data_IF_937858144369
#
_entry.id   IF_937858144369
#
_cell.length_a   1.000
_cell.length_b   1.000
_cell.length_c   1.000
_cell.angle_alpha   90.00
_cell.angle_beta   90.00
_cell.angle_gamma   90.00
#
_symmetry.space_group_name_H-M   'P 1'
#
loop_
_entity.id
_entity.type
_entity.pdbx_description
1 polymer ?
#
# COMPACT_ATOMS: atom_id res chain seq x y z
N UNK A 1 -23.02 43.41 92.90
CA UNK A 1 -23.99 43.08 91.94
C UNK A 1 -24.39 43.53 90.66
N UNK A 2 -23.19 44.28 90.36
CA UNK A 2 -23.67 45.18 89.05
C UNK A 2 -22.69 44.35 87.57
N UNK A 3 -21.56 44.13 89.12
CA UNK A 3 -20.40 43.62 87.86
C UNK A 3 -20.84 42.09 87.56
N UNK A 4 -21.02 41.03 88.22
CA UNK A 4 -21.79 40.13 88.30
C UNK A 4 -23.14 39.57 87.27
N UNK A 5 -23.84 41.00 87.09
CA UNK A 5 -24.53 40.58 85.96
C UNK A 5 -24.06 41.28 84.68
N UNK A 6 -23.21 41.89 84.61
CA UNK A 6 -22.35 42.81 83.28
C UNK A 6 -21.34 41.24 82.66
N UNK A 7 -21.05 40.57 84.00
CA UNK A 7 -20.11 39.32 83.34
C UNK A 7 -21.03 38.37 82.46
N UNK A 8 -22.16 37.83 83.04
CA UNK A 8 -23.24 37.03 82.41
C UNK A 8 -23.55 37.10 81.20
N UNK A 9 -24.04 38.97 81.10
CA UNK A 9 -23.89 39.52 79.95
C UNK A 9 -22.99 39.41 78.47
N UNK A 10 -22.05 39.39 79.47
CA UNK A 10 -20.59 39.31 77.90
C UNK A 10 -20.49 38.16 77.79
N UNK A 11 -20.53 37.00 78.87
CA UNK A 11 -20.74 35.26 78.18
C UNK A 11 -21.86 35.01 77.76
N UNK A 12 -23.09 35.30 77.67
CA UNK A 12 -23.92 35.18 76.76
C UNK A 12 -23.80 35.74 75.62
N UNK A 13 -22.99 36.64 75.40
CA UNK A 13 -22.96 37.21 74.12
C UNK A 13 -21.77 36.53 73.33
N UNK A 14 -20.98 35.86 74.15
CA UNK A 14 -19.82 35.18 73.60
C UNK A 14 -20.14 33.85 73.41
N UNK A 15 -21.06 33.07 73.88
CA UNK A 15 -21.67 31.95 73.55
C UNK A 15 -22.27 32.25 72.31
N UNK A 16 -23.59 33.33 72.34
CA UNK A 16 -23.97 33.65 70.88
C UNK A 16 -23.05 33.76 69.29
N UNK A 17 -22.06 34.24 69.86
CA UNK A 17 -20.74 34.13 68.97
C UNK A 17 -19.91 33.23 68.58
N UNK A 18 -19.78 32.35 69.27
CA UNK A 18 -19.38 30.79 69.24
C UNK A 18 -20.63 29.91 68.64
N UNK A 19 -21.89 29.99 68.96
CA UNK A 19 -22.81 29.41 68.25
C UNK A 19 -23.14 29.57 67.06
N UNK A 20 -23.12 31.50 66.74
CA UNK A 20 -22.67 31.46 65.18
C UNK A 20 -21.83 30.88 64.20
N UNK A 21 -20.35 30.61 64.94
CA UNK A 21 -19.43 30.27 64.04
C UNK A 21 -19.20 29.03 64.17
N UNK A 22 -19.82 28.40 65.17
CA UNK A 22 -20.28 26.80 64.86
C UNK A 22 -21.39 26.76 63.70
N UNK A 23 -22.62 27.39 63.86
CA UNK A 23 -23.19 26.83 62.73
C UNK A 23 -22.74 27.32 61.32
N UNK A 24 -21.94 28.35 61.25
CA UNK A 24 -20.86 28.54 59.73
C UNK A 24 -19.66 27.74 59.44
N UNK A 25 -19.31 27.12 60.68
CA UNK A 25 -18.72 26.22 59.97
C UNK A 25 -18.96 24.82 59.69
N UNK A 26 -20.29 24.44 60.46
CA UNK A 26 -20.63 23.06 59.96
C UNK A 26 -21.16 23.17 58.71
N UNK A 27 -21.65 24.44 57.84
CA UNK A 27 -22.23 24.87 56.68
C UNK A 27 -20.92 25.07 55.53
N UNK A 28 -19.82 25.47 56.06
CA UNK A 28 -18.72 25.35 55.25
C UNK A 28 -18.38 23.65 54.84
N UNK A 29 -18.27 22.62 56.02
CA UNK A 29 -18.06 21.41 56.30
C UNK A 29 -19.02 20.76 55.41
N UNK A 30 -20.31 20.70 55.15
CA UNK A 30 -21.25 20.11 54.47
C UNK A 30 -21.68 20.23 53.01
N UNK A 31 -20.82 22.05 52.59
CA UNK A 31 -20.28 22.44 51.15
C UNK A 31 -19.13 22.01 50.90
N UNK A 32 -18.18 21.62 51.24
CA UNK A 32 -16.83 20.85 51.22
C UNK A 32 -17.35 19.38 51.07
N UNK A 33 -18.03 18.76 51.21
CA UNK A 33 -18.13 17.39 51.53
C UNK A 33 -18.89 17.02 50.47
N UNK A 34 -19.74 17.88 49.66
CA UNK A 34 -20.43 17.79 48.89
C UNK A 34 -19.88 18.13 47.43
N UNK A 35 -18.70 19.40 47.50
CA UNK A 35 -17.46 19.02 46.88
C UNK A 35 -16.99 18.07 46.37
N UNK A 36 -16.38 17.53 47.74
CA UNK A 36 -15.82 16.44 47.16
C UNK A 36 -16.34 15.22 46.25
N UNK A 37 -17.25 15.27 46.93
CA UNK A 37 -18.40 13.82 46.13
C UNK A 37 -18.49 14.25 44.77
N UNK A 38 -18.77 15.67 44.41
CA UNK A 38 -18.77 16.05 42.92
C UNK A 38 -17.76 15.23 42.44
N UNK A 39 -16.47 16.10 42.88
CA UNK A 39 -15.40 15.81 42.19
C UNK A 39 -15.02 14.17 42.24
N UNK A 40 -15.08 13.17 43.06
CA UNK A 40 -15.06 12.06 43.25
C UNK A 40 -16.00 11.58 41.89
N UNK A 41 -17.10 11.30 41.79
CA UNK A 41 -18.17 11.01 40.79
C UNK A 41 -17.57 11.26 39.37
N UNK A 42 -17.14 12.95 39.51
CA UNK A 42 -16.55 13.58 38.00
C UNK A 42 -15.29 12.16 37.50
N UNK A 43 -14.54 12.61 38.44
CA UNK A 43 -12.78 11.34 38.73
C UNK A 43 -13.51 10.43 37.63
N UNK A 44 -14.16 9.68 38.22
CA UNK A 44 -14.84 8.25 38.68
C UNK A 44 -15.26 7.92 36.97
N UNK A 45 -16.09 8.96 36.26
CA UNK A 45 -16.52 9.00 35.58
C UNK A 45 -15.90 9.45 34.26
N UNK A 46 -14.58 10.02 34.31
CA UNK A 46 -13.33 10.41 33.36
C UNK A 46 -12.37 9.27 33.21
N UNK A 47 -12.38 8.38 34.28
CA UNK A 47 -11.85 6.99 34.06
C UNK A 47 -12.35 6.29 33.69
N UNK A 48 -13.72 5.86 33.77
CA UNK A 48 -14.43 4.68 32.94
C UNK A 48 -14.30 4.94 31.63
N UNK A 49 -14.54 6.74 30.87
CA UNK A 49 -14.50 6.95 29.28
C UNK A 49 -13.65 6.74 29.12
N UNK A 50 -12.08 6.95 29.57
CA UNK A 50 -10.92 6.95 29.27
C UNK A 50 -10.23 5.24 28.93
N UNK A 51 -11.01 4.56 29.75
CA UNK A 51 -10.47 2.88 30.11
C UNK A 51 -11.84 2.06 28.54
N UNK A 52 -12.69 2.78 28.92
CA UNK A 52 -13.68 2.50 27.30
C UNK A 52 -13.13 2.99 26.27
N UNK A 53 -12.34 3.75 25.90
CA UNK A 53 -11.39 4.42 25.03
C UNK A 53 -10.34 3.27 24.53
N UNK A 54 -9.24 3.34 25.24
CA UNK A 54 -8.57 2.08 25.46
C UNK A 54 -8.92 0.88 24.75
N UNK A 55 -9.89 0.46 25.59
CA UNK A 55 -10.40 -0.84 25.40
C UNK A 55 -10.86 -1.34 24.13
N UNK A 56 -11.67 -0.04 23.51
CA UNK A 56 -12.24 0.04 22.32
C UNK A 56 -11.05 0.08 20.58
N UNK A 57 -9.79 1.06 21.13
CA UNK A 57 -8.66 1.14 20.46
C UNK A 57 -7.81 -0.46 20.19
N UNK A 58 -7.66 -0.67 21.41
CA UNK A 58 -7.31 -2.09 21.70
C UNK A 58 -7.78 -3.45 20.70
N UNK A 59 -8.98 -3.31 20.55
CA UNK A 59 -9.47 -4.23 19.76
C UNK A 59 -9.18 -3.84 18.36
N UNK A 60 -9.51 -2.35 18.17
CA UNK A 60 -8.81 -2.22 17.14
C UNK A 60 -7.78 -2.07 16.29
N UNK A 61 -6.61 -2.24 17.10
CA UNK A 61 -4.67 -2.43 17.14
C UNK A 61 -4.99 -3.79 16.53
N UNK A 62 -5.52 -4.90 17.51
CA UNK A 62 -6.20 -6.13 16.80
C UNK A 62 -6.04 -6.35 15.67
N UNK A 63 -7.43 -6.04 14.92
CA UNK A 63 -7.54 -5.98 13.90
C UNK A 63 -6.37 -5.44 12.90
N UNK A 64 -6.47 -4.46 13.37
CA UNK A 64 -5.15 -3.77 11.75
C UNK A 64 -4.08 -4.82 12.06
N UNK A 65 -3.76 -5.29 13.37
CA UNK A 65 -2.24 -6.64 13.13
C UNK A 65 -2.52 -7.39 12.24
N UNK A 66 -4.14 -7.88 12.63
CA UNK A 66 -4.55 -9.20 11.64
C UNK A 66 -4.26 -9.03 10.23
N UNK A 67 -4.84 -7.67 9.55
CA UNK A 67 -5.00 -7.27 8.33
C UNK A 67 -3.78 -6.99 8.41
N UNK A 68 -2.78 -6.50 8.52
CA UNK A 68 -1.70 -6.75 8.02
C UNK A 68 -0.86 -7.40 7.92
N UNK A 69 -0.83 -9.07 8.60
CA UNK A 69 -0.15 -10.07 8.50
C UNK A 69 -1.16 -10.77 7.36
N UNK A 70 -2.03 -10.80 7.36
CA UNK A 70 -3.18 -11.52 6.28
C UNK A 70 -1.90 -10.88 4.81
N UNK A 71 -2.46 -9.65 4.64
CA UNK A 71 -1.66 -8.68 3.25
C UNK A 71 -0.18 -8.87 3.04
N UNK A 72 0.30 -9.53 4.08
CA UNK A 72 1.71 -9.90 4.28
C UNK A 72 2.04 -11.44 3.80
N UNK A 73 1.31 -12.38 4.04
CA UNK A 73 1.35 -13.43 3.83
C UNK A 73 0.72 -13.63 2.39
N UNK A 74 -0.19 -12.71 1.60
CA UNK A 74 -1.16 -12.93 0.16
C UNK A 74 0.07 -12.20 -0.45
N UNK A 75 0.81 -11.26 -0.10
CA UNK A 75 2.38 -10.87 -0.95
C UNK A 75 3.48 -12.17 -1.01
N UNK A 76 3.46 -12.92 0.21
CA UNK A 76 4.87 -13.52 -0.24
C UNK A 76 4.02 -14.49 -0.98
N UNK A 77 2.58 -15.34 -1.04
CA UNK A 77 2.20 -16.09 -1.97
C UNK A 77 1.93 -15.41 -3.31
N UNK A 78 1.82 -14.58 -3.83
CA UNK A 78 1.66 -13.65 -4.89
C UNK A 78 3.09 -13.51 -5.41
N UNK A 79 4.74 -13.12 -4.86
CA UNK A 79 5.26 -13.14 -5.38
C UNK A 79 6.10 -14.67 -5.49
N UNK A 80 5.48 -15.54 -4.98
CA UNK A 80 5.77 -17.23 -5.27
C UNK A 80 5.49 -17.50 -6.52
N UNK A 81 4.35 -17.03 -7.56
CA UNK A 81 3.55 -17.30 -8.63
C UNK A 81 4.24 -16.48 -9.79
N UNK A 82 4.88 -15.59 -9.39
CA UNK A 82 5.77 -14.47 -10.56
C UNK A 82 7.72 -14.64 -10.46
N UNK A 83 8.18 -15.80 -9.76
CA UNK A 83 9.57 -16.29 -9.44
C UNK A 83 10.70 -15.88 -10.99
N UNK A 84 9.51 -16.53 -11.80
CA UNK A 84 9.98 -16.28 -13.54
C UNK A 84 9.90 -15.24 -13.72
N UNK A 85 9.84 -13.81 -13.60
CA UNK A 85 9.68 -12.70 -13.75
C UNK A 85 10.62 -12.33 -15.07
N UNK A 86 11.91 -12.25 -13.93
CA UNK A 86 13.59 -12.21 -14.49
C UNK A 86 13.56 -13.13 -16.20
N UNK A 87 13.16 -14.48 -16.25
CA UNK A 87 13.40 -14.94 -17.13
C UNK A 87 12.75 -14.58 -18.20
N UNK A 88 10.92 -14.65 -17.95
CA UNK A 88 10.51 -14.14 -18.84
C UNK A 88 10.49 -12.78 -19.67
N UNK A 89 11.26 -12.11 -18.92
CA UNK A 89 11.22 -10.75 -19.64
C UNK A 89 12.51 -10.73 -20.51
N UNK A 90 13.60 -11.49 -20.13
CA UNK A 90 14.67 -11.41 -20.62
C UNK A 90 14.46 -12.69 -22.46
N UNK A 91 13.66 -13.62 -22.13
CA UNK A 91 12.76 -14.29 -22.77
C UNK A 91 12.10 -13.61 -23.87
N UNK A 92 11.30 -12.70 -23.70
CA UNK A 92 11.05 -11.71 -24.38
C UNK A 92 11.74 -11.02 -25.04
N UNK A 93 12.33 -10.20 -24.56
CA UNK A 93 13.59 -9.52 -25.25
C UNK A 93 14.64 -10.11 -26.33
N UNK A 94 15.05 -11.10 -25.98
CA UNK A 94 15.34 -12.15 -27.11
C UNK A 94 14.60 -12.63 -28.11
N UNK A 95 13.48 -12.89 -27.98
CA UNK A 95 12.28 -13.19 -29.37
C UNK A 95 12.08 -11.88 -30.18
N UNK A 96 11.85 -10.70 -29.67
CA UNK A 96 11.83 -9.03 -30.36
C UNK A 96 13.00 -9.18 -31.20
N UNK A 97 14.30 -9.48 -30.28
CA UNK A 97 15.83 -9.58 -30.77
C UNK A 97 15.63 -10.41 -32.36
N UNK A 98 14.80 -11.41 -32.58
CA UNK A 98 14.96 -12.64 -33.25
C UNK A 98 14.01 -12.01 -34.14
N UNK A 99 13.47 -11.64 -33.95
CA UNK A 99 11.99 -10.84 -34.71
C UNK A 99 12.36 -10.20 -36.05
N UNK A 100 13.08 -8.80 -34.72
CA UNK A 100 13.79 -7.61 -36.09
C UNK A 100 14.46 -8.27 -37.10
N UNK A 101 15.36 -9.10 -36.80
CA UNK A 101 16.44 -9.99 -37.23
C UNK A 101 15.78 -10.37 -38.80
N UNK A 102 14.94 -11.69 -38.38
CA UNK A 102 14.40 -12.42 -39.40
C UNK A 102 13.34 -11.06 -40.06
N UNK A 103 12.58 -10.20 -39.81
CA UNK A 103 11.93 -9.03 -40.67
C UNK A 103 12.74 -8.60 -41.71
N UNK A 104 14.32 -8.37 -41.09
CA UNK A 104 15.28 -7.56 -41.84
C UNK A 104 15.20 -8.80 -42.81
N UNK A 105 15.63 -10.19 -42.69
CA UNK A 105 16.67 -11.19 -43.65
C UNK A 105 15.15 -10.97 -44.70
N UNK A 106 13.99 -11.46 -44.39
CA UNK A 106 12.55 -11.42 -45.15
C UNK A 106 12.67 -10.13 -45.81
N UNK A 107 12.84 -8.78 -45.61
CA UNK A 107 12.59 -7.87 -46.35
C UNK A 107 14.35 -7.89 -47.46
N UNK A 108 15.26 -8.35 -47.23
CA UNK A 108 16.51 -8.71 -47.67
C UNK A 108 16.19 -9.66 -48.94
N UNK A 109 15.52 -10.29 -48.88
CA UNK A 109 15.08 -11.91 -49.64
C UNK A 109 14.55 -11.23 -50.81
N UNK A 110 13.43 -10.39 -50.76
CA UNK A 110 12.25 -9.85 -51.50
C UNK A 110 12.84 -8.94 -51.96
N UNK A 111 13.53 -7.99 -51.75
CA UNK A 111 14.63 -6.85 -52.64
C UNK A 111 15.45 -7.20 -53.42
N UNK A 112 15.72 -9.02 -53.63
CA UNK A 112 16.58 -9.53 -54.26
C UNK A 112 15.86 -10.06 -55.36
N UNK A 113 14.39 -10.49 -54.89
CA UNK A 113 13.81 -11.16 -56.37
C UNK A 113 13.11 -9.96 -56.76
N UNK A 114 12.61 -8.98 -55.96
CA UNK A 114 12.06 -7.62 -56.93
C UNK A 114 13.86 -7.08 -57.71
N UNK A 115 14.41 -6.95 -57.32
CA UNK A 115 15.55 -6.65 -58.13
C UNK A 115 15.49 -7.53 -59.49
N UNK A 116 15.82 -8.73 -59.50
CA UNK A 116 16.05 -9.74 -60.51
C UNK A 116 14.58 -9.91 -61.05
N UNK A 117 13.23 -9.98 -61.24
CA UNK A 117 11.83 -10.14 -61.85
C UNK A 117 11.97 -8.22 -62.10
N UNK A 118 12.35 -7.63 -62.33
CA UNK A 118 12.50 -6.32 -62.86
C UNK A 118 13.78 -5.33 -63.49
N UNK A 119 14.99 -6.25 -63.24
CA UNK A 119 16.11 -5.73 -64.03
C UNK A 119 16.56 -6.60 -65.17
N UNK A 120 16.95 -6.15 -66.39
CA UNK A 120 17.22 -7.43 -67.33
C UNK A 120 18.99 -7.07 -67.09
N UNK A 121 19.54 -5.84 -67.18
CA UNK A 121 20.65 -5.21 -67.13
C UNK A 121 20.99 -4.93 -66.03
N UNK A 122 22.24 -5.34 -65.13
CA UNK A 122 22.87 -4.63 -63.56
C UNK A 122 22.30 -2.87 -64.12
N UNK A 123 21.66 -2.40 -62.95
CA UNK A 123 22.07 -1.07 -62.51
C UNK A 123 23.31 -0.65 -62.26
N UNK A 124 24.02 -1.45 -61.71
CA UNK A 124 25.55 -0.76 -61.19
C UNK A 124 26.35 -1.08 -62.14
N UNK A 125 26.62 -2.01 -62.96
CA UNK A 125 27.66 -2.69 -63.99
C UNK A 125 27.25 -2.31 -65.60
N UNK A 126 25.93 -2.46 -65.84
CA UNK A 126 25.51 -2.28 -66.83
C UNK A 126 25.78 -3.47 -68.01
N UNK A 127 26.13 -4.76 -67.26
CA UNK A 127 26.02 -6.07 -68.10
C UNK A 127 24.38 -6.49 -67.44
N UNK A 128 23.78 -7.24 -68.81
CA UNK A 128 23.43 -8.05 -69.09
C UNK A 128 23.19 -9.50 -68.08
N UNK A 129 22.23 -9.50 -67.21
CA UNK A 129 22.08 -10.67 -66.25
C UNK A 129 21.43 -11.92 -67.42
N UNK A 130 21.85 -12.89 -67.26
CA UNK A 130 21.77 -14.65 -67.48
C UNK A 130 20.51 -14.68 -67.33
N UNK A 131 19.45 -15.02 -67.99
CA UNK A 131 18.53 -15.55 -67.85
C UNK A 131 18.21 -16.90 -67.23
N UNK A 132 19.20 -17.29 -67.06
CA UNK A 132 19.20 -18.89 -66.09
C UNK A 132 19.87 -18.90 -65.04
N UNK A 133 21.05 -17.79 -64.77
CA UNK A 133 21.05 -17.33 -63.23
C UNK A 133 20.29 -16.66 -62.60
N UNK A 134 19.31 -15.56 -63.79
CA UNK A 134 18.34 -15.06 -63.10
C UNK A 134 17.01 -15.62 -62.66
N UNK A 135 16.49 -16.63 -63.16
CA UNK A 135 15.51 -17.51 -62.84
C UNK A 135 16.23 -18.46 -61.40
N UNK A 136 17.35 -18.80 -61.39
CA UNK A 136 18.06 -19.34 -60.59
C UNK A 136 17.92 -18.61 -58.98
N UNK A 137 18.41 -17.54 -59.39
CA UNK A 137 18.61 -16.67 -57.97
C UNK A 137 16.74 -16.34 -57.62
N UNK A 138 16.41 -16.09 -58.35
CA UNK A 138 14.80 -15.85 -58.00
C UNK A 138 14.40 -16.92 -57.33
N UNK A 139 14.26 -17.86 -58.02
CA UNK A 139 13.59 -19.14 -57.22
C UNK A 139 14.39 -19.82 -55.84
N UNK A 140 15.66 -19.49 -55.45
CA UNK A 140 16.52 -19.56 -54.44
C UNK A 140 15.87 -18.43 -53.34
N UNK A 141 15.82 -17.30 -53.33
CA UNK A 141 15.70 -16.07 -53.10
C UNK A 141 14.38 -16.25 -52.69
N UNK A 142 13.09 -16.98 -53.08
CA UNK A 142 11.63 -16.73 -52.97
C UNK A 142 11.77 -18.21 -51.94
N UNK A 143 12.30 -19.12 -52.24
CA UNK A 143 12.65 -20.43 -51.15
C UNK A 143 13.34 -19.96 -49.87
N UNK A 144 14.47 -18.92 -49.75
CA UNK A 144 14.63 -18.44 -48.49
C UNK A 144 13.81 -17.63 -47.80
N UNK A 145 13.16 -16.88 -48.64
CA UNK A 145 12.05 -15.73 -48.30
C UNK A 145 10.50 -16.48 -47.58
N UNK A 146 10.27 -17.50 -48.13
CA UNK A 146 9.52 -17.78 -47.20
C UNK A 146 9.79 -18.93 -46.42
N UNK A 147 11.00 -19.70 -46.29
CA UNK A 147 11.29 -20.33 -44.96
C UNK A 147 11.59 -19.06 -43.79
N UNK A 148 12.00 -18.11 -43.95
CA UNK A 148 12.54 -16.82 -43.31
C UNK A 148 10.74 -16.85 -42.62
N UNK A 149 9.56 -16.42 -43.12
CA UNK A 149 8.27 -16.12 -43.37
C UNK A 149 7.96 -17.43 -42.63
N UNK A 150 7.65 -18.54 -42.43
CA UNK A 150 7.26 -19.56 -41.94
C UNK A 150 7.97 -19.39 -40.18
N UNK A 151 9.16 -18.77 -40.15
CA UNK A 151 10.25 -18.75 -39.20
C UNK A 151 9.48 -17.68 -38.28
N UNK A 152 8.93 -16.95 -38.60
CA UNK A 152 8.14 -15.35 -38.40
C UNK A 152 7.16 -15.96 -37.62
N UNK A 153 5.66 -16.83 -38.17
CA UNK A 153 5.15 -16.88 -37.95
C UNK A 153 5.18 -17.69 -36.55
N UNK A 154 6.10 -18.93 -36.55
CA UNK A 154 5.94 -19.33 -35.41
C UNK A 154 6.72 -19.11 -34.27
N UNK A 155 7.76 -17.92 -34.20
CA UNK A 155 7.71 -16.91 -33.68
C UNK A 155 6.91 -15.75 -33.48
N UNK A 156 5.90 -15.48 -33.79
CA UNK A 156 4.87 -15.22 -33.52
C UNK A 156 3.53 -15.45 -32.44
N UNK A 157 3.97 -17.04 -32.40
CA UNK A 157 2.92 -17.76 -31.39
C UNK A 157 3.20 -17.64 -30.34
N UNK A 158 4.79 -18.09 -29.95
CA UNK A 158 5.95 -17.81 -28.93
C UNK A 158 5.55 -16.50 -28.39
N UNK A 159 5.95 -15.13 -28.96
CA UNK A 159 5.89 -14.08 -28.37
C UNK A 159 4.58 -13.63 -28.01
N UNK A 160 3.75 -14.51 -28.30
CA UNK A 160 2.07 -13.94 -27.75
C UNK A 160 2.02 -15.06 -26.47
N UNK A 161 2.52 -16.20 -26.22
CA UNK A 161 2.67 -16.82 -24.89
C UNK A 161 3.31 -15.94 -24.40
N UNK A 162 4.58 -15.61 -24.31
CA UNK A 162 5.19 -14.81 -23.59
C UNK A 162 4.74 -13.29 -23.30
N UNK A 163 4.43 -12.96 -24.15
CA UNK A 163 3.68 -11.65 -23.64
C UNK A 163 2.11 -11.54 -22.88
N UNK A 164 1.54 -12.98 -22.94
CA UNK A 164 0.24 -13.02 -21.89
C UNK A 164 0.90 -13.42 -20.32
N UNK A 165 2.09 -13.83 -20.23
CA UNK A 165 2.47 -14.24 -19.13
C UNK A 165 3.74 -12.99 -18.67
N UNK A 166 3.66 -11.84 -19.37
CA UNK A 166 4.55 -10.55 -18.84
C UNK A 166 2.68 -10.26 -18.15
N UNK A 167 2.12 -10.12 -18.70
CA UNK A 167 1.13 -9.55 -18.68
C UNK A 167 0.25 -10.02 -17.14
N UNK A 168 0.48 -11.63 -16.95
CA UNK A 168 -0.09 -11.19 -15.53
C UNK A 168 1.12 -11.62 -14.65
N UNK A 169 2.05 -11.38 -14.67
CA UNK A 169 3.47 -10.78 -13.72
C UNK A 169 2.52 -9.58 -13.72
N UNK A 170 2.59 -9.11 -14.82
CA UNK A 170 2.16 -7.31 -14.33
C UNK A 170 1.03 -7.23 -13.44
N UNK A 171 -0.53 -7.73 -13.47
CA UNK A 171 -1.53 -7.90 -13.10
C UNK A 171 -1.47 -8.05 -11.63
N UNK A 172 -0.06 -9.44 -11.35
CA UNK A 172 0.03 -9.63 -9.88
C UNK A 172 0.65 -8.60 -9.19
N UNK A 173 1.25 -7.91 -10.13
CA UNK A 173 2.78 -7.22 -9.21
C UNK A 173 2.15 -5.77 -8.40
N UNK A 174 0.89 -5.80 -9.61
CA UNK A 174 -0.05 -3.99 -9.38
C UNK A 174 -0.55 -4.49 -7.91
N UNK A 175 -0.88 -6.20 -8.31
CA UNK A 175 -2.04 -6.53 -6.51
C UNK A 175 -1.23 -6.84 -5.33
N UNK A 176 0.07 -7.06 -5.66
CA UNK A 176 1.27 -6.30 -4.77
C UNK A 176 1.50 -5.40 -4.43
N UNK A 177 1.77 -4.11 -4.88
CA UNK A 177 1.65 -3.25 -4.83
C UNK A 177 0.48 -2.58 -4.10
N UNK A 178 -0.58 -2.83 -4.60
CA UNK A 178 -1.66 -2.32 -3.90
C UNK A 178 -1.79 -2.91 -1.87
N UNK A 179 -1.80 -4.36 -2.11
CA UNK A 179 -1.21 -4.68 -0.60
C UNK A 179 -0.24 -3.77 -0.24
N UNK A 180 0.65 -3.44 -0.36
CA UNK A 180 1.96 -2.99 0.34
C UNK A 180 1.11 -1.16 0.73
N UNK A 181 0.37 -0.79 -0.40
CA UNK A 181 -0.44 0.68 -0.23
C UNK A 181 -1.44 0.37 1.53
N UNK A 182 -2.06 -0.61 1.25
CA UNK A 182 -3.09 -0.97 2.31
C UNK A 182 -1.98 -0.85 4.09
N UNK A 183 -1.08 -2.22 3.67
CA UNK A 183 0.01 -2.47 4.97
C UNK A 183 0.29 -1.09 5.68
N UNK A 184 0.87 -0.27 4.41
CA UNK A 184 1.55 0.94 4.38
C UNK A 184 0.02 1.94 5.60
N UNK A 185 -1.01 1.95 4.94
CA UNK A 185 -1.96 2.63 5.41
C UNK A 185 -2.12 2.27 7.19
N UNK A 186 -2.78 0.92 7.15
CA UNK A 186 -3.07 0.48 8.32
C UNK A 186 -1.88 0.18 9.64
N UNK A 187 -0.53 0.02 9.23
CA UNK A 187 0.66 0.65 10.12
C UNK A 187 0.23 2.22 10.76
N UNK A 188 0.01 3.04 9.82
CA UNK A 188 0.18 4.46 9.83
C UNK A 188 -1.05 4.57 11.05
N UNK A 189 -2.08 4.04 10.51
CA UNK A 189 -3.53 4.16 11.64
C UNK A 189 -3.03 3.62 12.92
N UNK A 190 -1.89 2.42 12.74
CA UNK A 190 -1.96 1.62 14.04
C UNK A 190 -1.24 2.25 15.00
N UNK A 191 0.07 2.85 14.43
CA UNK A 191 1.09 3.76 15.23
C UNK A 191 -0.10 5.33 15.83
N UNK A 192 -0.85 5.74 15.06
CA UNK A 192 -1.54 6.39 15.98
C UNK A 192 -2.67 6.31 17.02
N UNK A 193 -3.27 5.33 16.75
CA UNK A 193 -3.96 4.39 17.95
C UNK A 193 -2.76 3.92 18.77
N UNK A 194 -2.14 3.52 18.69
CA UNK A 194 -0.71 3.10 20.22
C UNK A 194 -0.50 4.25 20.68
N UNK A 195 -0.31 5.23 19.95
CA UNK A 195 0.38 6.44 20.53
C UNK A 195 -0.90 7.38 20.94
N UNK A 196 -1.95 7.12 21.11
CA UNK A 196 -3.26 8.13 21.66
C UNK A 196 -3.04 7.06 23.16
N UNK A 197 -3.45 5.61 22.95
CA UNK A 197 -3.54 4.78 24.09
C UNK A 197 -2.20 5.07 25.14
N UNK A 198 -1.38 5.30 24.49
CA UNK A 198 -0.34 5.72 25.61
C UNK A 198 -0.44 6.90 26.66
N UNK A 199 -1.13 7.94 25.66
CA UNK A 199 -1.47 9.31 26.11
C UNK A 199 -2.66 9.16 27.15
N UNK A 200 -3.50 8.27 26.75
CA UNK A 200 -4.91 8.15 27.41
C UNK A 200 -4.15 7.04 29.16
N UNK A 201 -3.16 6.43 28.89
CA UNK A 201 -2.49 5.91 30.17
C UNK A 201 -1.83 6.51 30.85
N UNK A 202 -1.38 7.42 30.37
CA UNK A 202 -0.34 8.28 31.08
C UNK A 202 -1.09 9.30 31.42
N UNK A 203 -2.87 9.97 30.99
CA UNK A 203 -3.34 10.78 32.25
C UNK A 203 -4.18 9.54 33.13
N UNK A 204 -4.46 8.64 33.16
CA UNK A 204 -4.81 7.79 33.84
C UNK A 204 -4.20 7.70 35.60
N UNK A 205 -2.69 7.86 34.88
CA UNK A 205 -1.75 7.01 36.11
C UNK A 205 -1.68 8.71 36.83
N UNK A 206 -2.28 9.96 36.69
CA UNK A 206 -1.84 11.29 37.42
C UNK A 206 -3.02 11.14 38.26
#
# INVERSE_FOLDING_TARGET
NILVRQKIKDIIESLRVLDYNIDLTEEKIQLQEKYILEMKQNKDKLIKEKTTLIDGNEEEIFIKKADITFYQKNNQELLLQIKDDKKVNIKYNKLKDIQSQLKEKHRTHNRLVDFFENNEDCPTCQQHIDEVFKSTMIDKKKKESDKVSSGIEELKEELLKVSQRQKEITDISDKIRDNEVHIAKENSSLIQLEKFNATLQAELDQ
#
